data_IF_350708855528
#
_entry.id   IF_350708855528
#
_cell.length_a   1.000
_cell.length_b   1.000
_cell.length_c   1.000
_cell.angle_alpha   90.00
_cell.angle_beta   90.00
_cell.angle_gamma   90.00
#
_symmetry.space_group_name_H-M   'P 1'
#
loop_
_entity.id
_entity.type
_entity.pdbx_description
1 polymer ?
#
# COMPACT_ATOMS: atom_id res chain seq x y z
N UNK A 1 -52.66 -24.14 -33.79
CA UNK A 1 -52.82 -22.72 -32.79
C UNK A 1 -51.46 -21.96 -32.90
N UNK A 2 -51.13 -20.33 -33.74
CA UNK A 2 -50.35 -19.86 -33.88
C UNK A 2 -50.12 -19.34 -32.14
N UNK A 3 -49.05 -20.00 -31.22
CA UNK A 3 -48.54 -19.26 -30.14
C UNK A 3 -48.58 -18.03 -30.02
N UNK A 4 -48.88 -17.09 -29.70
CA UNK A 4 -48.85 -15.73 -29.40
C UNK A 4 -46.93 -15.58 -29.08
N UNK A 5 -45.90 -15.18 -28.96
CA UNK A 5 -44.84 -14.77 -28.19
C UNK A 5 -45.57 -14.09 -26.90
N UNK A 6 -44.82 -14.85 -25.90
CA UNK A 6 -45.72 -13.98 -24.72
C UNK A 6 -44.81 -12.50 -24.33
N UNK A 7 -45.67 -11.66 -24.03
CA UNK A 7 -45.09 -10.31 -24.07
C UNK A 7 -44.42 -10.29 -23.01
N UNK A 8 -42.99 -9.61 -23.15
CA UNK A 8 -42.07 -9.58 -22.52
C UNK A 8 -41.99 -8.40 -20.72
N UNK A 9 -41.79 -9.87 -20.57
CA UNK A 9 -42.16 -9.39 -18.59
C UNK A 9 -41.07 -9.02 -17.44
N UNK A 10 -40.19 -8.95 -18.40
CA UNK A 10 -38.90 -8.43 -17.96
C UNK A 10 -37.67 -7.13 -18.74
N UNK A 11 -37.20 -6.51 -18.06
CA UNK A 11 -36.11 -6.17 -19.21
C UNK A 11 -35.39 -6.54 -19.44
N UNK A 12 -34.84 -7.76 -18.88
CA UNK A 12 -33.93 -9.22 -19.60
C UNK A 12 -35.35 -9.43 -21.17
N UNK A 13 -36.31 -9.82 -21.21
CA UNK A 13 -36.74 -9.98 -22.27
C UNK A 13 -37.05 -9.40 -23.55
N UNK A 14 -36.76 -7.88 -22.87
CA UNK A 14 -36.21 -6.84 -24.03
C UNK A 14 -34.74 -7.35 -25.11
N UNK A 15 -33.77 -7.58 -24.47
CA UNK A 15 -32.48 -7.81 -24.95
C UNK A 15 -32.43 -8.79 -25.28
N UNK A 16 -32.94 -9.77 -25.18
CA UNK A 16 -32.50 -11.47 -25.12
C UNK A 16 -33.81 -12.06 -25.45
N UNK A 17 -34.21 -12.30 -27.15
CA UNK A 17 -35.17 -13.14 -27.28
C UNK A 17 -35.24 -14.25 -27.30
N UNK A 18 -36.14 -14.98 -26.32
CA UNK A 18 -36.34 -16.38 -25.97
C UNK A 18 -35.36 -17.71 -27.59
N UNK A 19 -35.53 -18.71 -26.85
CA UNK A 19 -34.46 -19.44 -27.93
C UNK A 19 -35.67 -20.16 -28.24
N UNK A 20 -35.54 -20.62 -29.24
CA UNK A 20 -36.23 -21.73 -30.06
C UNK A 20 -36.43 -23.13 -29.01
N UNK A 21 -37.48 -23.81 -28.88
CA UNK A 21 -37.79 -24.96 -28.35
C UNK A 21 -37.27 -26.07 -28.66
N UNK A 22 -36.27 -26.38 -27.61
CA UNK A 22 -35.19 -27.29 -27.79
C UNK A 22 -33.60 -26.80 -28.04
N UNK A 23 -33.52 -25.45 -28.24
CA UNK A 23 -32.28 -24.77 -28.65
C UNK A 23 -31.76 -24.07 -27.07
N UNK A 24 -32.42 -24.35 -25.91
CA UNK A 24 -32.19 -24.05 -24.58
C UNK A 24 -30.82 -23.80 -24.52
N UNK A 25 -30.40 -25.36 -24.93
CA UNK A 25 -29.03 -25.88 -24.29
C UNK A 25 -27.80 -25.62 -24.74
N UNK A 26 -28.45 -25.16 -26.40
CA UNK A 26 -27.03 -24.95 -27.09
C UNK A 26 -26.01 -23.67 -27.38
N UNK A 27 -24.88 -24.03 -27.17
CA UNK A 27 -23.98 -23.28 -27.34
C UNK A 27 -24.14 -21.99 -27.09
N UNK A 28 -24.81 -21.09 -28.10
CA UNK A 28 -25.08 -20.26 -28.24
C UNK A 28 -26.84 -19.65 -27.63
N UNK A 29 -27.01 -20.54 -26.56
CA UNK A 29 -28.33 -19.78 -25.61
C UNK A 29 -28.63 -18.89 -25.60
N UNK A 30 -29.33 -18.45 -25.35
CA UNK A 30 -30.09 -16.82 -23.82
C UNK A 30 -29.05 -17.00 -23.28
N UNK A 31 -29.27 -18.31 -22.21
CA UNK A 31 -28.78 -18.56 -21.08
C UNK A 31 -27.59 -17.69 -20.80
N UNK A 32 -26.32 -18.49 -21.79
CA UNK A 32 -24.95 -17.81 -21.68
C UNK A 32 -24.76 -16.49 -22.13
N UNK A 33 -25.41 -16.21 -23.25
CA UNK A 33 -25.44 -14.37 -23.32
C UNK A 33 -26.00 -13.96 -22.50
N UNK A 34 -26.79 -14.01 -21.50
CA UNK A 34 -27.37 -13.40 -20.26
C UNK A 34 -26.41 -13.72 -19.03
N UNK A 35 -25.67 -14.61 -19.53
CA UNK A 35 -24.62 -14.82 -18.06
C UNK A 35 -23.28 -14.23 -18.61
N UNK A 36 -23.11 -13.73 -19.52
CA UNK A 36 -21.76 -13.53 -20.13
C UNK A 36 -22.17 -11.79 -20.10
N UNK A 37 -23.64 -11.12 -19.82
CA UNK A 37 -23.68 -9.60 -20.36
C UNK A 37 -24.06 -9.34 -18.76
N UNK A 38 -24.21 -10.02 -17.56
CA UNK A 38 -24.15 -10.13 -16.13
C UNK A 38 -22.94 -9.76 -15.14
N UNK A 39 -22.18 -11.35 -15.98
CA UNK A 39 -21.17 -11.12 -15.54
C UNK A 39 -19.87 -10.44 -15.49
N UNK A 40 -19.85 -10.12 -16.78
CA UNK A 40 -18.94 -9.04 -17.81
C UNK A 40 -18.89 -7.83 -16.91
N UNK A 41 -20.44 -6.99 -16.75
CA UNK A 41 -20.95 -5.89 -15.48
C UNK A 41 -19.67 -6.12 -14.34
N UNK A 42 -20.47 -7.14 -13.41
CA UNK A 42 -20.20 -7.78 -12.35
C UNK A 42 -18.54 -7.22 -11.90
N UNK A 43 -17.74 -8.40 -12.98
CA UNK A 43 -16.26 -8.12 -13.11
C UNK A 43 -15.74 -6.90 -13.88
N UNK A 44 -16.16 -6.03 -14.49
CA UNK A 44 -15.65 -4.37 -14.82
C UNK A 44 -15.74 -3.46 -13.23
N UNK A 45 -17.14 -3.91 -13.18
CA UNK A 45 -17.14 -2.97 -11.32
C UNK A 45 -15.90 -3.02 -10.74
N UNK A 46 -16.04 -4.61 -10.09
CA UNK A 46 -14.48 -5.57 -8.97
C UNK A 46 -13.13 -5.11 -9.78
N UNK A 47 -13.13 -5.02 -10.86
CA UNK A 47 -11.42 -4.95 -11.69
C UNK A 47 -11.16 -2.99 -11.55
N UNK A 48 -12.57 -2.17 -12.09
CA UNK A 48 -12.25 -0.57 -11.54
C UNK A 48 -12.03 -0.42 -10.35
N UNK A 49 -12.68 -1.21 -9.36
CA UNK A 49 -12.67 -0.72 -7.79
C UNK A 49 -11.08 -1.15 -7.95
N UNK A 50 -10.41 -2.71 -8.04
CA UNK A 50 -9.04 -2.81 -7.66
C UNK A 50 -8.23 -1.90 -8.21
N UNK A 51 -8.45 -1.36 -9.79
CA UNK A 51 -7.33 -0.77 -10.64
C UNK A 51 -6.92 1.13 -9.74
N UNK A 52 -8.67 1.47 -9.20
CA UNK A 52 -8.47 2.57 -8.16
C UNK A 52 -7.46 2.30 -6.96
N UNK A 53 -7.76 1.48 -6.72
CA UNK A 53 -6.74 0.86 -5.01
C UNK A 53 -5.72 0.92 -5.15
N UNK A 54 -4.91 0.11 -6.67
CA UNK A 54 -4.03 -0.16 -7.00
C UNK A 54 -3.15 1.55 -7.55
N UNK A 55 -3.64 2.16 -8.31
CA UNK A 55 -3.84 3.91 -8.70
C UNK A 55 -3.45 4.43 -7.34
N UNK A 56 -4.23 4.65 -6.15
CA UNK A 56 -4.15 5.43 -4.99
C UNK A 56 -3.18 4.77 -4.38
N UNK A 57 -2.92 3.66 -4.09
CA UNK A 57 -1.36 3.27 -3.57
C UNK A 57 -0.28 3.66 -4.23
N UNK A 58 -0.13 3.68 -5.20
CA UNK A 58 1.21 3.84 -6.54
C UNK A 58 1.24 5.51 -6.22
N UNK A 59 0.50 6.73 -6.13
CA UNK A 59 0.37 8.30 -5.61
C UNK A 59 0.99 8.04 -4.37
N UNK A 60 0.18 7.50 -3.53
CA UNK A 60 0.57 7.67 -2.26
C UNK A 60 2.07 7.22 -1.52
N UNK A 61 2.20 5.97 -2.30
CA UNK A 61 3.97 5.25 -2.07
C UNK A 61 4.99 6.50 -2.76
N UNK A 62 4.31 7.00 -3.83
CA UNK A 62 5.19 7.99 -4.47
C UNK A 62 5.75 9.02 -4.13
N UNK A 63 4.11 9.78 -3.08
CA UNK A 63 4.44 11.16 -2.34
C UNK A 63 5.08 11.09 -1.27
N UNK A 64 5.20 9.68 -0.07
CA UNK A 64 5.41 9.54 0.81
C UNK A 64 7.31 9.31 0.51
N UNK A 65 7.32 8.59 -0.45
CA UNK A 65 8.71 8.38 -0.93
C UNK A 65 9.55 9.69 -0.97
N UNK A 66 8.80 10.54 -1.10
CA UNK A 66 9.81 12.00 -1.74
C UNK A 66 9.44 12.50 -0.42
N UNK A 67 8.80 12.82 0.29
CA UNK A 67 9.06 13.35 2.03
C UNK A 67 9.75 12.73 2.84
N UNK A 68 9.35 11.12 2.59
CA UNK A 68 10.51 10.46 3.63
C UNK A 68 12.20 10.68 3.61
N UNK A 69 12.46 10.64 1.97
CA UNK A 69 13.62 10.81 1.55
C UNK A 69 14.72 12.06 1.87
N UNK A 70 13.48 13.19 2.02
CA UNK A 70 13.89 14.62 2.61
C UNK A 70 14.18 14.36 4.41
N UNK A 71 13.84 13.56 4.71
CA UNK A 71 13.91 13.55 6.35
C UNK A 71 15.39 12.58 6.40
N UNK A 72 15.40 11.52 5.61
CA UNK A 72 16.13 10.29 5.43
C UNK A 72 17.50 11.07 5.16
N UNK A 73 17.72 12.25 3.82
CA UNK A 73 19.01 12.73 3.50
C UNK A 73 19.55 13.57 4.73
N UNK A 74 18.63 14.55 5.97
CA UNK A 74 18.98 14.96 6.85
C UNK A 74 18.99 14.34 7.38
N UNK A 75 18.39 13.29 8.22
CA UNK A 75 19.12 12.84 9.41
C UNK A 75 20.34 11.42 9.24
N UNK A 76 20.19 10.77 8.08
CA UNK A 76 21.43 9.60 7.69
C UNK A 76 23.01 10.24 7.97
N UNK A 77 22.74 11.64 7.61
CA UNK A 77 24.24 12.56 8.34
C UNK A 77 24.71 12.30 9.49
N UNK A 78 23.80 11.92 10.58
CA UNK A 78 23.75 11.02 11.66
C UNK A 78 25.04 10.17 11.83
N UNK A 79 24.62 9.25 11.08
CA UNK A 79 25.42 7.95 10.99
C UNK A 79 27.07 8.13 10.18
N UNK A 80 27.25 9.55 9.72
CA UNK A 80 28.27 9.22 9.01
C UNK A 80 29.21 10.17 10.22
N UNK A 81 30.69 10.00 10.28
CA UNK A 81 31.48 11.08 10.89
C UNK A 81 31.15 12.69 10.95
N UNK A 82 30.92 13.52 12.16
CA UNK A 82 30.93 14.84 11.55
C UNK A 82 32.00 15.60 11.60
N UNK A 83 32.48 15.74 10.36
CA UNK A 83 34.12 16.28 9.92
C UNK A 83 33.82 17.95 10.64
N UNK A 84 33.23 18.61 10.72
CA UNK A 84 32.94 19.84 10.87
C UNK A 84 33.73 20.11 12.27
N UNK A 85 32.86 19.13 13.39
CA UNK A 85 33.25 18.74 14.68
C UNK A 85 34.44 18.54 14.80
N UNK A 86 35.36 17.55 13.82
CA UNK A 86 36.43 17.06 14.19
C UNK A 86 37.34 18.18 13.76
N UNK A 87 37.68 19.10 12.24
CA UNK A 87 38.12 19.78 11.95
C UNK A 87 37.90 21.00 13.13
N UNK A 88 36.79 21.81 13.68
CA UNK A 88 36.75 22.58 15.08
C UNK A 88 37.36 21.71 16.08
N UNK A 89 37.32 20.62 17.01
CA UNK A 89 37.91 20.08 17.90
C UNK A 89 39.89 20.50 17.27
N UNK A 90 40.39 19.69 15.83
CA UNK A 90 41.56 19.81 15.29
C UNK A 90 42.49 21.42 15.53
N UNK A 91 41.38 22.22 15.19
CA UNK A 91 41.49 23.83 15.07
C UNK A 91 41.69 24.17 16.66
N UNK A 92 41.06 23.85 17.38
CA UNK A 92 41.26 24.04 18.98
C UNK A 92 42.53 23.34 19.48
N UNK A 93 42.61 22.16 19.49
CA UNK A 93 43.82 21.04 19.66
C UNK A 93 45.27 21.93 18.72
N UNK A 94 45.14 22.38 17.93
CA UNK A 94 46.21 23.36 17.52
C UNK A 94 46.24 24.90 18.37
N UNK A 95 45.46 25.52 18.23
CA UNK A 95 45.74 26.75 19.18
C UNK A 95 45.71 26.60 20.33
N UNK A 96 45.26 25.35 21.20
CA UNK A 96 46.23 25.45 22.67
C UNK A 96 47.39 24.78 22.92
N UNK A 97 48.28 24.21 21.67
CA UNK A 97 49.73 24.41 21.46
C UNK A 97 50.12 25.13 21.20
N UNK A 98 50.24 26.61 20.44
CA UNK A 98 50.44 27.77 20.41
C UNK A 98 50.37 28.45 21.35
N UNK A 99 49.54 28.56 21.95
CA UNK A 99 49.83 29.01 23.57
C UNK A 99 50.31 28.70 24.67
N UNK A 100 51.47 29.06 25.03
CA UNK A 100 52.07 28.41 25.87
C UNK A 100 51.74 28.69 27.80
N UNK A 101 51.11 29.64 27.65
CA UNK A 101 49.95 29.55 28.78
C UNK A 101 48.71 29.28 28.80
N UNK A 102 48.78 28.53 28.11
CA UNK A 102 47.29 27.27 28.10
C UNK A 102 47.45 26.59 28.66
N UNK A 103 46.99 25.70 29.53
CA UNK A 103 47.19 24.06 29.23
C UNK A 103 45.99 23.46 29.16
N UNK A 104 45.84 22.72 28.16
CA UNK A 104 44.64 22.53 27.71
C UNK A 104 43.78 21.82 28.34
N UNK A 105 42.64 21.85 28.55
CA UNK A 105 41.80 20.77 29.48
C UNK A 105 42.25 19.33 29.21
N UNK A 106 42.16 17.94 29.82
CA UNK A 106 42.48 17.00 29.60
C UNK A 106 41.87 16.24 28.28
N UNK A 107 40.82 16.35 28.22
CA UNK A 107 39.68 16.39 27.25
C UNK A 107 40.43 16.30 25.45
N UNK A 108 41.23 17.28 25.47
CA UNK A 108 41.70 17.66 24.17
C UNK A 108 42.71 16.76 23.40
N UNK A 109 42.80 15.48 24.16
CA UNK A 109 44.10 14.37 23.73
C UNK A 109 43.91 14.05 22.13
N UNK A 110 44.90 13.90 21.16
CA UNK A 110 44.80 13.58 20.18
C UNK A 110 44.05 12.61 19.28
N UNK A 111 43.72 11.32 20.34
CA UNK A 111 42.96 10.03 20.25
C UNK A 111 41.89 10.80 20.19
N UNK A 112 41.13 11.97 20.32
CA UNK A 112 39.54 12.34 20.23
C UNK A 112 39.37 12.76 18.76
N UNK A 113 40.50 12.89 17.79
CA UNK A 113 40.12 12.60 16.58
C UNK A 113 39.81 11.32 15.74
N UNK A 114 39.22 10.42 16.09
CA UNK A 114 39.17 9.60 15.64
C UNK A 114 37.23 9.54 15.38
N UNK A 115 36.97 8.98 14.46
CA UNK A 115 35.62 9.32 13.55
C UNK A 115 34.65 8.44 15.04
N UNK A 116 33.77 9.23 15.56
CA UNK A 116 32.59 8.82 16.80
C UNK A 116 31.60 8.07 15.82
N UNK A 117 31.69 6.64 16.87
CA UNK A 117 30.77 5.72 15.93
C UNK A 117 29.23 6.10 16.22
N UNK A 118 28.62 6.13 14.94
CA UNK A 118 27.24 6.47 15.37
C UNK A 118 26.47 6.03 16.47
N UNK A 119 25.55 6.83 17.38
CA UNK A 119 25.04 6.52 18.25
C UNK A 119 24.45 5.34 18.04
N UNK A 120 23.34 4.59 18.84
CA UNK A 120 22.57 3.32 18.72
C UNK A 120 21.49 4.07 18.50
N UNK A 121 20.72 5.32 19.08
CA UNK A 121 19.45 5.75 18.84
C UNK A 121 19.89 6.43 17.19
N UNK A 122 20.27 7.24 16.52
CA UNK A 122 20.32 7.35 15.36
C UNK A 122 20.43 6.16 14.46
N UNK A 123 21.04 5.05 14.62
CA UNK A 123 20.96 3.73 13.77
C UNK A 123 19.22 3.33 13.62
N UNK A 124 18.89 3.03 14.84
CA UNK A 124 17.48 2.60 14.81
C UNK A 124 16.54 3.72 14.07
N UNK A 125 16.59 5.31 14.24
CA UNK A 125 16.44 5.88 13.75
C UNK A 125 16.45 5.88 12.21
N UNK A 126 17.47 5.98 11.59
CA UNK A 126 17.65 5.70 10.54
C UNK A 126 17.55 4.39 9.32
N UNK A 127 17.21 3.32 10.49
CA UNK A 127 16.69 1.57 10.34
C UNK A 127 15.69 1.62 9.59
N UNK A 128 14.54 2.50 10.53
CA UNK A 128 13.01 2.46 10.52
C UNK A 128 12.63 3.36 9.65
N UNK A 129 13.28 4.50 9.50
CA UNK A 129 12.81 5.82 7.79
C UNK A 129 13.27 4.37 6.73
N UNK A 130 14.56 3.46 6.46
CA UNK A 130 15.21 3.20 5.34
C UNK A 130 13.96 1.91 5.57
N UNK A 131 13.72 1.46 6.19
CA UNK A 131 12.87 0.34 6.03
C UNK A 131 11.09 0.61 5.95
N UNK A 132 10.89 1.72 6.34
CA UNK A 132 9.29 2.37 5.38
C UNK A 132 9.91 2.74 4.23
N UNK A 133 11.01 3.66 3.77
CA UNK A 133 10.86 3.93 2.52
C UNK A 133 10.60 2.72 1.63
N UNK A 134 11.91 1.86 1.44
CA UNK A 134 11.80 0.04 0.98
C UNK A 134 10.24 -0.26 1.27
N UNK A 135 9.25 -0.31 2.33
CA UNK A 135 8.10 -0.87 2.02
C UNK A 135 6.91 0.05 1.05
N UNK A 136 7.08 0.94 0.49
CA UNK A 136 6.84 1.75 -0.02
C UNK A 136 7.15 1.84 -1.40
N UNK A 137 8.68 1.73 -1.67
CA UNK A 137 8.94 0.91 -3.02
C UNK A 137 9.01 -0.40 -3.41
N UNK A 138 8.75 -1.28 -2.26
CA UNK A 138 7.86 -2.49 -2.23
C UNK A 138 6.41 -2.40 -3.17
N UNK A 139 5.82 -1.49 -1.95
CA UNK A 139 4.01 -1.56 -2.41
C UNK A 139 4.04 -0.93 -3.64
N UNK A 140 4.57 0.14 -3.87
CA UNK A 140 4.93 0.57 -5.69
C UNK A 140 5.12 -0.30 -6.75
N UNK A 141 6.38 -1.39 -6.75
CA UNK A 141 6.40 -2.44 -7.53
C UNK A 141 5.33 -3.45 -7.62
N UNK A 142 5.36 -4.05 -6.48
CA UNK A 142 3.74 -5.32 -6.46
C UNK A 142 2.82 -4.30 -6.72
N UNK A 143 2.40 -3.47 -6.45
CA UNK A 143 1.03 -2.78 -7.41
C UNK A 143 1.12 -2.36 -8.60
N UNK A 144 2.25 -1.84 -9.18
CA UNK A 144 2.46 -2.15 -10.95
C UNK A 144 1.95 -3.50 -11.30
N UNK A 145 2.64 -4.64 -10.45
CA UNK A 145 2.87 -6.15 -11.22
C UNK A 145 1.40 -6.33 -10.88
N UNK A 146 0.51 -6.21 -9.98
CA UNK A 146 -1.16 -7.02 -9.87
C UNK A 146 -2.03 -5.91 -11.10
N UNK A 147 -1.75 -5.24 -11.25
CA UNK A 147 -2.38 -4.06 -12.32
C UNK A 147 -2.08 -4.48 -13.71
N UNK A 148 -0.72 -5.24 -14.11
CA UNK A 148 -0.63 -5.52 -14.80
C UNK A 148 -1.29 -6.98 -15.13
N UNK A 149 -1.35 -8.04 -14.22
CA UNK A 149 -2.06 -8.80 -13.96
C UNK A 149 -3.90 -8.73 -14.52
N UNK A 150 -4.17 -7.81 -14.08
CA UNK A 150 -5.76 -7.28 -14.35
C UNK A 150 -5.87 -7.07 -15.27
N UNK A 151 -4.79 -6.57 -16.30
CA UNK A 151 -4.75 -5.94 -17.70
C UNK A 151 -4.98 -7.28 -18.49
N UNK A 152 -3.97 -8.03 -18.30
CA UNK A 152 -4.18 -9.16 -18.97
C UNK A 152 -5.15 -10.13 -18.59
N UNK A 153 -5.85 -10.61 -17.81
CA UNK A 153 -7.06 -10.72 -16.93
C UNK A 153 -8.09 -10.14 -18.15
N UNK A 154 -8.19 -8.84 -18.32
CA UNK A 154 -9.25 -8.28 -19.01
C UNK A 154 -9.21 -8.50 -20.39
N UNK A 155 -7.72 -8.68 -20.93
CA UNK A 155 -7.18 -8.71 -22.38
C UNK A 155 -7.83 -10.11 -22.82
N UNK A 156 -7.75 -10.83 -21.91
CA UNK A 156 -8.09 -12.93 -21.81
C UNK A 156 -9.37 -13.21 -22.35
N UNK A 157 -10.28 -12.06 -21.38
CA UNK A 157 -12.02 -12.51 -21.48
C UNK A 157 -12.19 -11.54 -22.86
N UNK A 158 -11.61 -10.20 -23.37
CA UNK A 158 -12.21 -9.65 -24.59
C UNK A 158 -11.85 -10.58 -25.68
N UNK A 159 -10.83 -11.37 -25.52
CA UNK A 159 -10.31 -12.53 -26.82
C UNK A 159 -11.68 -12.69 -27.41
N UNK A 160 -11.85 -12.89 -28.79
CA UNK A 160 -12.91 -13.62 -29.54
C UNK A 160 -12.89 -14.74 -28.83
N UNK A 161 -13.79 -15.72 -29.00
CA UNK A 161 -14.66 -16.26 -28.61
C UNK A 161 -15.89 -17.00 -29.84
N UNK A 162 -15.65 -18.06 -30.05
CA UNK A 162 -16.80 -18.76 -31.37
C UNK A 162 -17.90 -19.02 -30.93
N UNK A 163 -18.03 -19.00 -29.34
CA UNK A 163 -19.35 -19.56 -29.15
C UNK A 163 -19.80 -18.61 -27.90
N UNK A 164 -20.75 -18.72 -27.00
CA UNK A 164 -21.15 -17.97 -25.92
C UNK A 164 -20.64 -19.08 -24.85
N UNK A 165 -21.02 -20.00 -24.17
CA UNK A 165 -20.70 -21.29 -23.67
C UNK A 165 -19.29 -21.48 -23.54
N UNK A 166 -18.34 -21.23 -24.52
CA UNK A 166 -16.99 -21.19 -24.75
C UNK A 166 -16.39 -19.98 -23.59
N UNK A 167 -17.21 -19.11 -23.96
CA UNK A 167 -16.59 -18.28 -22.62
C UNK A 167 -17.17 -18.04 -21.89
N UNK A 168 -18.20 -18.55 -21.55
CA UNK A 168 -18.57 -18.75 -20.15
C UNK A 168 -17.44 -19.84 -19.31
N UNK A 169 -17.06 -21.00 -20.19
CA UNK A 169 -15.89 -21.48 -19.40
C UNK A 169 -14.73 -21.03 -18.93
N UNK A 170 -14.11 -19.68 -20.30
CA UNK A 170 -13.02 -19.24 -20.12
C UNK A 170 -12.79 -18.48 -18.99
N UNK A 171 -14.45 -17.69 -18.70
CA UNK A 171 -14.65 -16.76 -17.29
C UNK A 171 -14.69 -17.63 -15.89
N UNK A 172 -15.41 -18.48 -15.80
CA UNK A 172 -15.27 -19.89 -14.87
C UNK A 172 -13.71 -19.89 -14.61
N UNK A 173 -13.14 -20.48 -15.49
CA UNK A 173 -11.26 -20.62 -15.30
C UNK A 173 -10.60 -20.10 -14.84
N UNK A 174 -10.84 -18.53 -15.35
CA UNK A 174 -9.97 -17.13 -15.11
C UNK A 174 -10.28 -16.93 -13.99
N UNK A 175 -11.05 -16.70 -13.71
CA UNK A 175 -12.19 -16.25 -12.18
C UNK A 175 -11.62 -16.97 -11.39
N UNK A 176 -11.51 -18.51 -11.28
CA UNK A 176 -11.46 -19.42 -10.20
C UNK A 176 -10.13 -19.05 -9.96
N UNK A 177 -9.02 -18.52 -11.14
CA UNK A 177 -7.69 -18.32 -10.99
C UNK A 177 -7.29 -17.46 -10.11
N UNK A 178 -8.21 -16.17 -10.10
CA UNK A 178 -7.94 -14.99 -10.01
C UNK A 178 -8.13 -15.53 -7.76
N UNK A 179 -9.09 -16.05 -7.83
CA UNK A 179 -9.72 -16.45 -6.88
C UNK A 179 -8.69 -17.33 -6.28
N UNK A 180 -8.10 -18.15 -6.76
CA UNK A 180 -7.49 -18.88 -6.04
C UNK A 180 -5.79 -18.37 -6.08
N UNK A 181 -5.69 -17.54 -6.58
CA UNK A 181 -4.23 -17.17 -6.75
C UNK A 181 -4.39 -15.64 -5.70
N UNK A 182 -5.93 -15.69 -4.67
CA UNK A 182 -5.36 -14.37 -3.84
C UNK A 182 -5.78 -13.28 -4.07
N UNK A 183 -6.07 -12.52 -5.17
CA UNK A 183 -5.42 -11.36 -6.14
C UNK A 183 -5.83 -10.14 -5.30
N UNK A 184 -7.45 -10.32 -5.00
CA UNK A 184 -8.22 -9.83 -3.53
C UNK A 184 -7.24 -9.43 -2.58
N UNK A 185 -6.86 -10.46 -1.93
CA UNK A 185 -6.00 -10.46 -0.06
C UNK A 185 -4.83 -9.93 -0.79
N UNK A 186 -3.95 -10.06 -1.90
CA UNK A 186 -2.71 -9.30 -1.98
C UNK A 186 -3.25 -7.44 -2.12
N UNK A 187 -4.11 -7.21 -2.71
CA UNK A 187 -4.40 -5.89 -3.54
C UNK A 187 -4.75 -5.15 -1.61
N UNK A 188 -5.41 -5.86 -0.85
CA UNK A 188 -5.76 -5.71 0.47
C UNK A 188 -4.40 -5.74 1.77
N UNK A 189 -4.14 -6.38 1.59
CA UNK A 189 -2.61 -6.79 1.95
C UNK A 189 -1.76 -5.57 1.64
N UNK A 190 -1.59 -5.09 0.45
CA UNK A 190 -0.86 -3.70 0.07
C UNK A 190 -1.27 -2.73 0.59
N UNK A 191 -2.21 -2.48 0.82
CA UNK A 191 -3.05 -1.41 1.32
C UNK A 191 -2.80 -1.14 3.10
N UNK A 192 -2.45 -2.32 3.49
CA UNK A 192 -1.87 -2.65 5.11
C UNK A 192 -0.72 -2.80 5.09
N UNK A 193 -0.16 -2.88 4.56
CA UNK A 193 1.55 -2.87 4.40
C UNK A 193 2.09 -1.50 3.75
N UNK A 194 1.51 -0.60 3.03
CA UNK A 194 1.09 1.07 3.28
C UNK A 194 1.20 1.80 4.49
N UNK A 195 -0.39 1.28 5.07
CA UNK A 195 -0.24 2.13 6.28
C UNK A 195 1.19 1.41 7.58
N UNK A 196 1.36 0.14 7.21
CA UNK A 196 2.31 0.11 8.22
C UNK A 196 4.09 0.80 7.61
N UNK A 197 4.13 0.73 6.99
CA UNK A 197 5.36 1.57 6.49
C UNK A 197 5.10 3.15 6.77
N UNK A 198 3.72 3.68 7.00
CA UNK A 198 3.51 5.09 7.14
C UNK A 198 3.35 4.98 8.67
N UNK A 199 3.26 3.90 9.68
CA UNK A 199 3.17 4.00 11.50
C UNK A 199 4.39 4.15 11.65
N UNK A 200 5.54 3.39 10.97
CA UNK A 200 6.70 3.54 10.68
C UNK A 200 7.49 4.34 10.71
N UNK A 201 7.12 5.04 9.85
CA UNK A 201 7.83 6.80 9.20
C UNK A 201 7.68 7.60 10.68
N UNK A 202 5.92 7.48 10.95
CA UNK A 202 5.36 8.51 11.93
C UNK A 202 6.81 8.21 13.57
N UNK A 203 6.84 6.73 13.39
CA UNK A 203 7.91 6.71 14.93
C UNK A 203 9.26 7.14 14.23
N UNK A 204 10.15 7.43 13.72
CA UNK A 204 10.81 7.86 13.25
C UNK A 204 10.49 9.37 13.24
N UNK A 205 10.02 9.95 12.77
CA UNK A 205 9.44 11.48 13.20
C UNK A 205 9.39 11.49 14.31
N UNK A 206 8.78 10.74 15.31
CA UNK A 206 8.72 11.26 16.81
C UNK A 206 10.10 10.86 17.60
N UNK A 207 11.07 9.91 17.09
CA UNK A 207 12.15 9.62 17.25
C UNK A 207 12.93 10.93 17.33
N UNK A 208 12.99 11.64 15.59
CA UNK A 208 13.84 12.64 15.63
C UNK A 208 13.18 13.84 16.12
N UNK A 209 12.06 14.30 16.17
CA UNK A 209 11.36 15.67 17.46
C UNK A 209 12.08 15.45 18.39
N UNK A 210 12.09 14.27 19.40
CA UNK A 210 12.87 14.42 20.51
C UNK A 210 14.03 14.75 21.06
N UNK A 211 14.94 14.68 19.89
CA UNK A 211 16.11 15.65 19.83
C UNK A 211 15.86 16.77 19.60
N UNK A 212 15.31 17.17 18.88
CA UNK A 212 15.51 18.71 18.01
C UNK A 212 14.75 20.03 18.95
N UNK A 213 13.28 19.46 19.50
CA UNK A 213 12.40 20.13 20.42
C UNK A 213 11.02 19.31 21.17
N UNK A 214 11.10 19.93 22.32
CA UNK A 214 10.41 18.98 23.05
C UNK A 214 8.76 19.95 22.72
N UNK A 215 9.14 21.27 22.51
CA UNK A 215 7.32 21.49 22.14
C UNK A 215 6.64 20.61 20.81
N UNK A 216 7.64 21.49 19.93
CA UNK A 216 7.34 20.69 18.73
C UNK A 216 6.67 18.61 18.75
N UNK A 217 8.18 18.38 19.43
CA UNK A 217 7.49 16.93 19.66
C UNK A 217 6.48 16.79 19.98
N UNK A 218 5.76 17.48 21.26
CA UNK A 218 4.75 17.28 22.28
C UNK A 218 3.18 17.60 21.26
N UNK A 219 3.92 18.33 20.58
CA UNK A 219 2.26 18.80 19.42
C UNK A 219 2.21 17.49 18.36
N UNK A 220 3.31 17.33 17.48
CA UNK A 220 2.94 15.90 16.40
C UNK A 220 2.85 14.74 17.17
N UNK A 221 3.58 14.46 18.33
CA UNK A 221 3.07 13.28 19.32
C UNK A 221 1.37 13.31 19.58
N UNK A 222 0.55 14.57 19.65
CA UNK A 222 -0.30 14.27 20.04
C UNK A 222 -1.06 13.91 18.75
N UNK A 223 -1.36 15.01 17.71
CA UNK A 223 -2.15 14.78 16.81
C UNK A 223 -1.78 13.41 16.21
N UNK A 224 -0.43 12.36 16.12
CA UNK A 224 -0.24 11.08 15.71
C UNK A 224 -1.01 10.39 16.81
N UNK A 225 -1.01 10.65 17.81
CA UNK A 225 -1.85 9.79 18.85
C UNK A 225 -3.31 9.78 18.54
N UNK A 226 -3.87 10.74 18.26
CA UNK A 226 -5.21 11.32 17.94
C UNK A 226 -6.04 9.87 16.87
N UNK A 227 -4.27 10.12 15.80
CA UNK A 227 -5.00 9.27 14.49
C UNK A 227 -4.76 7.89 14.63
N UNK A 228 -3.70 7.64 15.32
CA UNK A 228 -3.35 6.28 15.58
C UNK A 228 -4.98 5.73 16.57
N UNK A 229 -5.44 6.29 17.64
CA UNK A 229 -6.54 6.02 18.58
C UNK A 229 -7.64 5.99 17.39
N UNK A 230 -7.80 6.57 16.93
CA UNK A 230 -9.42 7.00 15.74
C UNK A 230 -9.08 5.00 14.79
N UNK A 231 -7.19 5.61 14.29
CA UNK A 231 -7.78 4.23 13.02
C UNK A 231 -7.76 2.85 13.81
N UNK A 232 -7.20 2.75 15.46
CA UNK A 232 -7.16 1.28 16.09
C UNK A 232 -8.89 1.17 16.58
N UNK A 233 -9.50 2.43 16.71
CA UNK A 233 -10.17 2.12 16.83
C UNK A 233 -11.44 1.72 15.90
N UNK A 234 -11.49 2.23 14.80
CA UNK A 234 -12.11 2.22 13.41
C UNK A 234 -11.98 0.63 12.87
N UNK A 235 -10.27 -0.16 13.26
CA UNK A 235 -10.11 -1.63 12.87
C UNK A 235 -10.90 -2.27 13.95
N UNK A 236 -10.85 -2.03 15.26
CA UNK A 236 -11.97 -3.08 16.06
C UNK A 236 -12.86 -3.10 16.22
N UNK A 237 -13.54 -1.80 16.52
CA UNK A 237 -15.39 -1.68 16.16
C UNK A 237 -15.73 -3.08 15.60
N UNK A 238 -15.55 -2.93 14.75
CA UNK A 238 -16.54 -4.55 13.69
C UNK A 238 -16.34 -5.23 14.57
N UNK A 239 -15.40 -5.83 16.10
CA UNK A 239 -15.00 -6.98 16.51
C UNK A 239 -16.55 -6.86 17.44
N UNK A 240 -17.40 -5.78 17.65
CA UNK A 240 -17.97 -5.60 19.04
C UNK A 240 -19.53 -5.19 17.79
N UNK A 241 -19.44 -4.92 16.70
CA UNK A 241 -20.43 -4.58 15.77
C UNK A 241 -20.44 -5.17 14.58
N UNK A 242 -21.15 -6.14 14.39
CA UNK A 242 -21.36 -6.37 12.90
C UNK A 242 -22.15 -5.43 12.09
N UNK A 243 -22.76 -4.80 12.68
CA UNK A 243 -23.41 -3.69 11.83
C UNK A 243 -22.46 -2.32 11.24
N UNK A 244 -21.06 -2.57 12.02
CA UNK A 244 -20.33 -1.46 11.55
C UNK A 244 -19.71 -1.49 9.97
N UNK A 245 -20.09 0.01 9.81
CA UNK A 245 -19.42 0.53 8.26
C UNK A 245 -17.60 0.24 8.20
N UNK A 246 -17.09 0.03 9.25
CA UNK A 246 -15.80 0.38 8.89
C UNK A 246 -15.58 -1.40 8.98
N UNK A 247 -15.78 -2.18 8.89
CA UNK A 247 -15.24 -3.65 8.32
C UNK A 247 -14.90 -3.92 7.40
N UNK A 248 -13.43 -4.31 7.78
CA UNK A 248 -12.33 -3.96 6.53
C UNK A 248 -12.69 -5.71 5.99
N UNK A 249 -12.19 -6.14 4.45
CA UNK A 249 -11.90 -7.58 4.41
C UNK A 249 -11.38 -8.66 4.47
N UNK A 250 -10.47 -7.81 5.79
CA UNK A 250 -8.89 -8.89 6.17
C UNK A 250 -10.28 -9.40 7.68
N UNK A 251 -11.23 -8.69 8.31
CA UNK A 251 -12.19 -9.18 8.71
C UNK A 251 -13.40 -9.98 8.51
N UNK A 252 -13.49 -9.99 7.56
CA UNK A 252 -14.60 -10.76 6.39
C UNK A 252 -14.61 -11.88 6.67
N UNK A 253 -13.26 -12.89 6.28
CA UNK A 253 -12.66 -13.47 6.37
C UNK A 253 -12.54 -14.55 7.62
N UNK A 254 -12.50 -13.99 9.13
CA UNK A 254 -12.78 -13.83 10.03
C UNK A 254 -14.30 -15.15 10.37
N UNK A 255 -15.23 -14.33 10.00
CA UNK A 255 -16.64 -15.21 9.99
C UNK A 255 -17.21 -15.46 9.33
N UNK A 256 -16.92 -16.30 8.18
CA UNK A 256 -16.85 -17.20 7.45
C UNK A 256 -16.45 -18.69 7.70
#
# INVERSE_FOLDING_TARGET
YPAHPPAAYSEFDKHFQPDNYGEEATDNARVWKVYRTRVTDLDNDLIEGWKDTLNFLLVFAGLFSAVATAFIIQYSQRLQPDYSEITAKAILAVLSKLDSTYTPPSSLTITSLTPTEPSLRSRWINGVWFLSLSLALVISLLSILVKQWLVEYVAKLRAPVEHARRWAWRHYVYRTGLDKWGVGPIISGLTVLLHAALFLFLVGLLGFLSELDAGIFWMIFSVTAIAAAFYGAATLLPLWFADCPSTTPLLANLWS
#
